data_IF_285343321087
#
_entry.id   IF_285343321087
#
_cell.length_a   1.000
_cell.length_b   1.000
_cell.length_c   1.000
_cell.angle_alpha   90.00
_cell.angle_beta   90.00
_cell.angle_gamma   90.00
#
_symmetry.space_group_name_H-M   'P 1'
#
loop_
_entity.id
_entity.type
_entity.pdbx_description
1 polymer ?
#
# COMPACT_ATOMS: atom_id res chain seq x y z
N UNK A 1 -5.75 -18.68 2.75
CA UNK A 1 -7.19 -18.94 3.90
C UNK A 1 -7.59 -19.69 3.44
N UNK A 2 -8.49 -20.42 4.59
CA UNK A 2 -8.70 -21.96 4.40
C UNK A 2 -10.16 -22.01 4.85
N UNK A 3 -11.07 -22.68 3.27
CA UNK A 3 -12.07 -22.94 3.68
C UNK A 3 -13.46 -22.06 3.75
N UNK A 4 -13.33 -20.75 3.82
CA UNK A 4 -14.82 -19.99 4.01
C UNK A 4 -14.97 -19.68 2.26
N UNK A 5 -16.21 -19.37 2.00
CA UNK A 5 -16.75 -18.68 0.55
C UNK A 5 -16.12 -17.24 0.37
N UNK A 6 -15.83 -17.25 -1.01
CA UNK A 6 -15.54 -15.65 -1.27
C UNK A 6 -16.21 -14.52 -0.71
N UNK A 7 -16.24 -13.56 -0.13
CA UNK A 7 -16.85 -12.28 0.51
C UNK A 7 -17.31 -11.79 -0.71
N UNK A 8 -19.25 -11.59 -0.63
CA UNK A 8 -19.20 -11.32 -1.93
C UNK A 8 -18.96 -9.75 -2.06
N UNK A 9 -18.72 -9.14 -3.00
CA UNK A 9 -18.64 -8.07 -3.76
C UNK A 9 -19.58 -7.11 -3.79
N UNK A 10 -20.00 -5.79 -2.95
CA UNK A 10 -21.67 -5.31 -3.62
C UNK A 10 -21.13 -3.79 -3.49
N UNK A 11 -22.08 -2.75 -3.95
CA UNK A 11 -21.71 -1.71 -4.37
C UNK A 11 -22.20 -1.26 -2.71
N UNK A 12 -21.68 0.49 -2.85
CA UNK A 12 -21.90 1.36 -1.56
C UNK A 12 -22.24 2.54 -2.21
N UNK A 13 -23.11 3.59 -0.80
CA UNK A 13 -23.83 4.85 -1.31
C UNK A 13 -22.75 5.14 -2.47
N UNK A 14 -21.47 5.42 -2.25
CA UNK A 14 -20.84 6.22 -3.23
C UNK A 14 -20.17 5.80 -4.78
N UNK A 15 -20.86 4.37 -4.85
CA UNK A 15 -20.75 3.66 -6.35
C UNK A 15 -19.81 2.59 -6.19
N UNK A 16 -18.92 3.07 -4.84
CA UNK A 16 -17.47 1.82 -4.51
C UNK A 16 -18.20 0.35 -4.39
N UNK A 17 -17.52 -0.42 -5.39
CA UNK A 17 -17.61 -1.85 -4.84
C UNK A 17 -16.77 -1.83 -3.39
N UNK A 18 -17.16 -2.78 -2.70
CA UNK A 18 -17.02 -3.03 -1.69
C UNK A 18 -17.20 -4.10 -0.62
N UNK A 19 -16.13 -5.00 -0.42
CA UNK A 19 -15.85 -6.23 0.38
C UNK A 19 -15.90 -6.05 1.82
N UNK A 20 -16.57 -6.84 2.37
CA UNK A 20 -16.71 -6.84 3.72
C UNK A 20 -16.27 -8.26 4.97
N UNK A 21 -15.98 -8.38 5.69
CA UNK A 21 -15.19 -9.72 6.04
C UNK A 21 -15.35 -9.08 7.77
N UNK A 22 -16.30 -10.22 8.56
CA UNK A 22 -16.36 -9.83 10.07
C UNK A 22 -15.47 -10.91 10.41
N UNK A 23 -14.33 -10.84 11.20
CA UNK A 23 -13.45 -11.17 11.55
C UNK A 23 -12.42 -10.52 12.93
N UNK A 24 -13.09 -10.45 14.13
CA UNK A 24 -12.03 -9.87 15.13
C UNK A 24 -10.20 -9.87 14.91
N UNK A 25 -10.07 -11.15 14.56
CA UNK A 25 -8.87 -11.67 14.78
C UNK A 25 -7.76 -10.84 13.53
N UNK A 26 -9.11 -10.88 12.87
CA UNK A 26 -8.02 -10.21 11.19
C UNK A 26 -8.00 -8.53 11.30
N UNK A 27 -9.18 -7.83 12.12
CA UNK A 27 -9.35 -6.73 12.46
C UNK A 27 -8.25 -6.23 13.57
N UNK A 28 -8.10 -6.78 14.47
CA UNK A 28 -7.04 -6.46 15.55
C UNK A 28 -5.52 -6.59 14.63
N UNK A 29 -4.95 -7.58 13.82
CA UNK A 29 -4.07 -7.66 13.08
C UNK A 29 -3.91 -6.56 11.91
N UNK A 30 -5.11 -6.08 11.67
CA UNK A 30 -5.06 -5.18 10.47
C UNK A 30 -5.40 -3.83 11.04
N UNK A 31 -5.94 -3.44 11.85
CA UNK A 31 -6.32 -1.81 12.27
C UNK A 31 -5.34 -1.32 11.89
N UNK A 32 -5.57 -0.04 11.91
CA UNK A 32 -4.93 1.15 11.28
C UNK A 32 -4.44 2.32 12.40
N UNK A 33 -3.09 2.35 13.29
CA UNK A 33 -2.33 2.36 12.02
C UNK A 33 -2.03 1.00 12.17
N UNK A 34 -1.06 0.63 11.46
CA UNK A 34 -0.89 -1.35 11.44
C UNK A 34 0.62 -1.25 12.30
N UNK A 35 0.07 -2.20 13.48
CA UNK A 35 1.25 -2.92 14.22
C UNK A 35 2.37 -3.49 13.49
N UNK A 36 3.35 -2.81 13.01
CA UNK A 36 4.89 -3.51 12.21
C UNK A 36 4.72 -4.65 13.07
N UNK A 37 5.38 -4.52 14.22
CA UNK A 37 5.85 -5.35 15.42
C UNK A 37 5.02 -6.72 15.11
N UNK A 38 3.50 -6.61 15.42
CA UNK A 38 2.86 -8.00 15.15
C UNK A 38 2.63 -8.71 13.62
N UNK A 39 2.49 -7.83 12.80
CA UNK A 39 2.69 -8.32 11.44
C UNK A 39 3.88 -8.98 10.71
N UNK A 40 4.87 -8.40 11.57
CA UNK A 40 6.34 -9.04 10.88
C UNK A 40 6.55 -10.63 10.97
N UNK A 41 6.36 -11.27 11.91
CA UNK A 41 6.25 -12.84 12.13
C UNK A 41 5.58 -13.19 10.99
N UNK A 42 4.42 -12.91 10.25
CA UNK A 42 4.18 -12.63 9.05
C UNK A 42 4.46 -12.81 7.57
N UNK A 43 4.58 -11.77 7.79
CA UNK A 43 5.42 -11.39 6.42
C UNK A 43 6.70 -11.58 6.42
N UNK A 44 7.27 -11.25 7.20
CA UNK A 44 8.83 -11.62 7.38
C UNK A 44 9.15 -13.55 7.10
N UNK A 45 8.33 -14.23 7.20
CA UNK A 45 8.34 -15.73 7.21
C UNK A 45 9.28 -16.41 6.25
N UNK A 46 9.07 -15.70 5.09
CA UNK A 46 9.73 -16.51 3.75
C UNK A 46 9.69 -15.09 2.60
N UNK A 47 10.92 -15.06 1.66
CA UNK A 47 10.44 -14.06 0.48
C UNK A 47 9.58 -14.34 -0.13
N UNK A 48 9.03 -15.49 -0.34
CA UNK A 48 7.49 -15.34 -0.68
C UNK A 48 6.38 -14.51 -0.04
N UNK A 49 6.66 -14.73 1.30
CA UNK A 49 5.32 -13.73 2.51
C UNK A 49 5.59 -12.61 1.62
N UNK A 50 6.56 -12.01 1.72
CA UNK A 50 7.36 -10.60 1.93
C UNK A 50 6.72 -10.23 0.30
N UNK A 51 7.09 -11.17 -0.98
CA UNK A 51 6.41 -10.73 -2.03
C UNK A 51 4.82 -10.46 -2.10
N UNK A 52 4.12 -11.49 -1.51
CA UNK A 52 2.49 -11.27 -0.84
C UNK A 52 1.93 -10.20 -0.40
N UNK A 53 2.79 -9.85 0.67
CA UNK A 53 2.47 -8.77 1.46
C UNK A 53 2.83 -7.31 0.66
N UNK A 54 3.68 -7.58 0.07
CA UNK A 54 4.21 -6.19 -0.70
C UNK A 54 2.69 -5.86 -2.50
N UNK A 55 2.72 -7.56 -2.82
CA UNK A 55 1.84 -7.43 -3.66
C UNK A 55 0.76 -6.66 -3.22
N UNK A 56 0.20 -7.15 -2.33
CA UNK A 56 -1.31 -6.89 -1.81
C UNK A 56 -1.53 -5.32 -1.44
N UNK A 57 0.08 -4.75 -0.68
CA UNK A 57 -0.12 -3.32 -1.13
C UNK A 57 -0.03 -2.23 -2.25
N UNK A 58 0.75 -2.34 -2.49
CA UNK A 58 0.89 -1.90 -4.37
C UNK A 58 -0.84 -2.46 -5.52
N UNK A 59 -1.29 -3.09 -4.71
CA UNK A 59 -2.12 -3.09 -5.38
C UNK A 59 -3.03 -2.01 -4.75
N UNK A 60 -3.15 -2.19 -3.59
CA UNK A 60 -3.99 -1.12 -3.28
C UNK A 60 -3.65 0.18 -3.15
N UNK A 61 -2.78 0.35 -2.78
CA UNK A 61 -1.65 1.85 -3.26
C UNK A 61 -0.97 2.45 -3.87
N UNK A 62 -0.68 1.79 -4.96
CA UNK A 62 -0.08 1.88 -6.32
C UNK A 62 -0.11 2.96 -7.37
N UNK A 63 0.33 3.55 -7.91
CA UNK A 63 -0.01 4.29 -9.32
C UNK A 63 1.05 4.33 -10.30
N UNK A 64 0.96 4.01 -10.79
CA UNK A 64 1.56 3.23 -12.13
C UNK A 64 1.39 4.53 -13.50
N UNK A 65 2.27 5.39 -13.94
CA UNK A 65 2.60 6.33 -14.31
C UNK A 65 3.35 5.56 -15.85
N UNK A 66 2.63 6.70 -16.95
CA UNK A 66 2.70 6.22 -18.43
C UNK A 66 4.09 5.92 -18.87
N UNK A 67 5.66 6.51 -17.98
CA UNK A 67 6.62 6.26 -18.11
C UNK A 67 7.35 4.94 -17.06
N UNK A 68 6.46 4.24 -16.78
CA UNK A 68 6.58 3.17 -16.12
C UNK A 68 7.55 3.55 -14.27
N UNK A 69 7.17 4.59 -13.91
CA UNK A 69 6.94 5.29 -12.84
C UNK A 69 6.17 4.28 -11.80
N UNK A 70 6.81 3.40 -11.06
CA UNK A 70 5.78 2.96 -9.75
C UNK A 70 5.83 3.73 -8.22
N UNK A 71 4.45 4.65 -8.43
CA UNK A 71 4.43 5.12 -6.66
C UNK A 71 3.79 5.11 -6.18
N UNK A 72 3.95 5.30 -4.72
CA UNK A 72 2.68 4.73 -3.60
C UNK A 72 2.65 5.89 -2.54
N UNK A 73 1.75 5.99 -2.13
CA UNK A 73 0.99 7.08 -1.06
C UNK A 73 0.90 6.69 -0.25
N UNK A 74 1.03 7.08 0.83
CA UNK A 74 0.13 6.90 2.66
C UNK A 74 0.35 7.63 3.39
N UNK A 75 -0.67 8.05 4.48
CA UNK A 75 0.15 8.80 5.81
C UNK A 75 0.24 8.08 6.79
N UNK A 76 0.57 6.45 6.79
CA UNK A 76 1.70 6.02 7.57
C UNK A 76 2.81 6.38 6.95
N UNK A 77 3.94 6.73 7.75
CA UNK A 77 5.00 6.90 7.33
C UNK A 77 5.49 5.56 8.14
N UNK A 78 5.70 4.97 9.46
CA UNK A 78 6.14 3.78 9.93
C UNK A 78 6.04 2.78 8.78
N UNK A 79 4.74 2.29 8.01
CA UNK A 79 4.39 1.59 6.91
C UNK A 79 5.54 1.46 6.15
N UNK A 80 5.27 3.05 5.17
CA UNK A 80 6.22 2.95 4.31
C UNK A 80 7.51 2.86 4.90
N UNK A 81 8.10 3.34 5.66
CA UNK A 81 9.74 2.77 6.08
C UNK A 81 9.79 1.38 6.04
N UNK A 82 8.70 0.55 6.39
CA UNK A 82 8.63 -0.81 6.56
C UNK A 82 8.25 -1.67 5.17
N UNK A 83 7.64 -0.64 4.05
CA UNK A 83 8.00 -1.13 2.69
C UNK A 83 9.49 -0.69 2.19
N UNK A 84 9.97 -0.07 2.41
CA UNK A 84 11.28 0.62 2.20
C UNK A 84 12.08 -1.47 2.43
N UNK A 85 12.32 -0.90 3.66
CA UNK A 85 13.13 -2.19 4.18
C UNK A 85 12.40 -3.62 3.57
N UNK A 86 11.19 -3.75 3.34
CA UNK A 86 11.00 -5.61 2.48
C UNK A 86 11.78 -5.36 1.30
N UNK A 87 11.61 -4.00 0.19
CA UNK A 87 11.90 -4.17 -1.09
C UNK A 87 13.22 -4.08 -0.82
N UNK A 88 14.10 -3.90 -0.36
CA UNK A 88 15.51 -3.96 0.20
C UNK A 88 16.04 -5.82 0.30
N UNK A 89 15.35 -6.34 1.06
CA UNK A 89 15.24 -7.69 1.57
C UNK A 89 15.09 -8.58 0.58
N UNK A 90 14.36 -7.78 -1.01
CA UNK A 90 13.96 -8.84 -2.05
C UNK A 90 14.41 -8.57 -3.06
N UNK A 91 15.75 -7.46 -2.64
CA UNK A 91 16.86 -6.91 -3.71
C UNK A 91 15.94 -5.95 -4.82
N UNK A 92 15.22 -5.16 -4.92
CA UNK A 92 14.59 -4.01 -5.22
C UNK A 92 14.65 -2.61 -4.40
N UNK A 93 15.67 -2.01 -4.98
CA UNK A 93 15.50 -0.45 -4.52
C UNK A 93 14.42 1.17 -4.61
N UNK A 94 14.61 1.35 -3.77
CA UNK A 94 13.35 2.87 -4.12
C UNK A 94 14.59 4.24 -4.35
N UNK A 95 14.06 4.84 -4.94
CA UNK A 95 14.51 6.31 -5.25
C UNK A 95 14.97 7.14 -4.16
N UNK A 96 14.66 6.60 -2.50
CA UNK A 96 14.98 7.30 -1.53
C UNK A 96 14.87 6.28 -0.34
N UNK A 97 15.70 6.28 0.62
CA UNK A 97 16.38 5.57 1.79
C UNK A 97 14.56 5.44 2.51
N UNK A 98 14.07 6.62 2.88
CA UNK A 98 12.65 7.15 3.41
C UNK A 98 11.66 7.36 3.10
N UNK A 99 10.70 7.71 3.79
CA UNK A 99 9.18 7.88 2.79
C UNK A 99 9.77 9.87 2.69
N UNK A 100 9.24 9.93 1.80
CA UNK A 100 9.08 11.69 1.14
C UNK A 100 7.60 12.54 1.47
N UNK A 101 7.74 13.35 2.19
CA UNK A 101 6.70 14.51 1.90
C UNK A 101 5.64 14.47 0.91
N UNK A 102 4.67 14.41 0.36
CA UNK A 102 3.73 14.94 -1.01
C UNK A 102 2.82 15.90 -0.58
N UNK A 103 2.16 15.52 0.60
CA UNK A 103 1.34 16.81 1.25
C UNK A 103 1.65 17.27 2.11
N UNK A 104 1.42 18.40 3.00
CA UNK A 104 1.35 18.53 4.49
C UNK A 104 0.23 18.47 4.86
N UNK A 105 -0.45 18.19 6.33
CA UNK A 105 -1.34 18.79 6.78
C UNK A 105 -1.40 20.24 6.70
N UNK A 106 -2.52 20.22 6.71
CA UNK A 106 -3.49 21.77 6.66
C UNK A 106 -3.08 22.11 5.26
N UNK A 107 -2.93 22.03 4.34
CA UNK A 107 -2.82 22.24 2.64
C UNK A 107 -4.11 22.01 2.04
N UNK A 108 -4.85 22.60 1.24
CA UNK A 108 -5.73 22.94 0.30
C UNK A 108 -5.71 21.53 -0.30
N UNK A 109 -6.65 20.73 0.00
CA UNK A 109 -7.23 19.69 -1.47
C UNK A 109 -8.29 19.42 -2.11
N UNK A 110 -8.41 20.25 -3.07
CA UNK A 110 -9.90 20.52 -4.25
C UNK A 110 -10.31 19.44 -4.77
N UNK A 111 -11.03 18.78 -4.40
CA UNK A 111 -12.42 17.49 -4.46
C UNK A 111 -12.69 18.09 -6.36
N UNK A 112 -11.90 17.15 -7.07
CA UNK A 112 -12.28 17.42 -8.54
C UNK A 112 -13.00 16.97 -8.97
N UNK A 113 -14.64 16.45 -8.12
CA UNK A 113 -15.84 15.73 -8.77
C UNK A 113 -16.40 17.43 -8.67
N UNK A 114 -16.72 17.98 -7.48
CA UNK A 114 -17.58 19.36 -6.65
C UNK A 114 -16.59 20.81 -6.85
N UNK A 115 -15.10 20.51 -7.14
CA UNK A 115 -13.82 22.00 -6.84
C UNK A 115 -14.46 22.11 -5.45
N UNK A 116 -14.85 21.35 -4.58
CA UNK A 116 -14.53 21.84 -3.28
C UNK A 116 -13.24 21.91 -2.18
N UNK A 117 -12.66 22.78 -1.89
CA UNK A 117 -11.68 23.49 -1.07
C UNK A 117 -12.02 22.48 0.41
N UNK A 118 -10.73 21.27 0.60
CA UNK A 118 -10.85 20.68 1.73
C UNK A 118 -9.23 20.75 2.20
N UNK A 119 -8.95 20.64 3.91
CA UNK A 119 -7.81 21.51 4.42
C UNK A 119 -7.58 19.46 4.20
N UNK A 120 -6.08 19.32 4.12
CA UNK A 120 -5.84 17.84 4.67
C UNK A 120 -5.43 17.40 6.18
N UNK A 121 -6.00 16.65 6.81
CA UNK A 121 -5.83 16.59 8.08
C UNK A 121 -4.54 16.17 8.46
N UNK A 122 -3.67 15.00 7.48
CA UNK A 122 -2.47 14.47 8.07
C UNK A 122 -1.59 14.77 6.33
N UNK A 123 -0.63 14.59 7.27
CA UNK A 123 0.90 14.67 6.10
C UNK A 123 0.75 13.02 5.41
N UNK A 124 0.73 13.50 3.90
CA UNK A 124 0.68 12.14 3.03
C UNK A 124 2.13 11.91 2.54
N UNK A 125 2.89 10.61 2.38
CA UNK A 125 3.84 10.45 2.13
C UNK A 125 4.45 9.72 0.68
N UNK A 126 5.23 9.74 0.46
CA UNK A 126 5.31 8.78 -1.15
C UNK A 126 6.45 7.86 -1.10
N UNK A 127 6.42 6.61 -1.44
CA UNK A 127 7.24 5.53 -2.09
C UNK A 127 7.60 6.17 -3.37
N UNK A 128 9.40 5.61 -4.43
CA UNK A 128 8.92 5.34 -5.76
C UNK A 128 10.08 4.62 -5.95
N UNK A 129 9.54 3.71 -6.52
CA UNK A 129 10.46 2.70 -7.17
C UNK A 129 11.40 3.18 -7.56
N UNK A 130 12.92 2.76 -7.83
CA UNK A 130 14.02 2.84 -8.89
C UNK A 130 13.41 2.19 -10.42
N UNK A 131 13.49 2.86 -11.29
CA UNK A 131 13.11 1.81 -12.85
C UNK A 131 14.03 1.21 -13.44
N UNK A 132 15.04 1.06 -13.04
CA UNK A 132 15.94 0.02 -12.85
C UNK A 132 15.85 -1.21 -12.34
N UNK A 133 14.71 -1.26 -11.82
CA UNK A 133 14.33 -2.49 -10.48
C UNK A 133 13.28 -2.97 -11.17
N UNK A 134 12.00 -2.14 -11.98
CA UNK A 134 11.08 -2.56 -12.66
C UNK A 134 10.30 -3.84 -13.08
N UNK A 135 11.49 -4.35 -13.57
CA UNK A 135 11.25 -5.88 -14.21
C UNK A 135 11.87 -6.85 -13.09
N UNK A 136 12.84 -6.38 -12.44
CA UNK A 136 12.62 -7.22 -11.05
C UNK A 136 11.20 -7.23 -10.24
N UNK A 137 10.70 -5.75 -10.42
CA UNK A 137 9.64 -5.80 -9.37
C UNK A 137 8.33 -6.50 -9.96
N UNK A 138 8.10 -6.52 -11.51
CA UNK A 138 7.13 -7.46 -11.81
C UNK A 138 6.97 -8.77 -12.21
N UNK A 139 8.41 -9.27 -11.94
CA UNK A 139 8.56 -10.71 -11.41
C UNK A 139 8.42 -11.25 -10.16
N UNK A 140 8.99 -9.83 -9.30
CA UNK A 140 9.13 -10.81 -7.65
C UNK A 140 7.70 -10.58 -6.73
N UNK A 141 7.12 -9.31 -7.39
CA UNK A 141 5.71 -8.17 -6.84
C UNK A 141 4.56 -8.86 -7.65
N UNK A 142 4.65 -8.21 -9.04
CA UNK A 142 4.25 -7.77 -9.72
C UNK A 142 2.94 -9.63 -10.74
N UNK A 143 2.14 -9.23 -11.30
CA UNK A 143 1.53 -10.35 -12.18
C UNK A 143 2.46 -10.98 -12.59
N UNK A 144 2.97 -12.27 -12.44
CA UNK A 144 3.29 -13.36 -12.85
C UNK A 144 2.55 -14.11 -12.91
N UNK A 145 1.59 -15.08 -13.88
CA UNK A 145 0.83 -15.73 -14.21
C UNK A 145 0.98 -16.90 -15.06
#
# INVERSE_FOLDING_TARGET
>A
MLGREPPRPRLNKYGRWVVAVQSRTLYELLKKPVDIDRIRPFVEHCERCISMFLRGFFDSEACVYKDGTITVYNTDYKLLTYVIYLLEKISIETTQKEPRINKRAGGPFREPKTGKLYKSRRDVYYIRIWRGFNKRFYEKVGFNH
#
